data_IF_871655714203
#
_entry.id   IF_871655714203
#
_cell.length_a   1.000
_cell.length_b   1.000
_cell.length_c   1.000
_cell.angle_alpha   90.00
_cell.angle_beta   90.00
_cell.angle_gamma   90.00
#
_symmetry.space_group_name_H-M   'P 1'
#
loop_
_entity.id
_entity.type
_entity.pdbx_description
1 polymer ?
#
# COMPACT_ATOMS: atom_id res chain seq x y z
N UNK A 1 -10.46 -14.69 -0.42
CA UNK A 1 -9.41 -13.79 -0.50
C UNK A 1 -9.78 -12.17 -1.31
N UNK A 2 -10.80 -12.46 -1.89
CA UNK A 2 -10.98 -10.82 -2.41
C UNK A 2 -11.47 -9.74 -1.72
N UNK A 3 -12.84 -10.69 -0.97
CA UNK A 3 -13.30 -9.74 0.62
C UNK A 3 -12.11 -9.18 1.87
N UNK A 4 -11.49 -10.40 2.21
CA UNK A 4 -10.23 -9.96 2.62
C UNK A 4 -9.27 -9.10 2.69
N UNK A 5 -8.67 -8.70 1.46
CA UNK A 5 -8.01 -8.03 0.50
C UNK A 5 -8.65 -6.40 0.54
N UNK A 6 -9.58 -6.40 0.08
CA UNK A 6 -10.90 -5.37 0.20
C UNK A 6 -11.01 -4.68 1.47
N UNK A 7 -11.17 -5.47 2.44
CA UNK A 7 -11.14 -5.68 4.34
C UNK A 7 -10.25 -4.73 4.42
N UNK A 8 -9.26 -5.46 4.28
CA UNK A 8 -7.66 -5.06 4.52
C UNK A 8 -7.65 -3.34 4.30
N UNK A 9 -7.70 -3.52 2.38
CA UNK A 9 -7.66 -1.97 1.71
C UNK A 9 -8.23 -0.74 2.48
N UNK A 10 -9.55 -1.12 3.18
CA UNK A 10 -10.50 -0.32 3.36
C UNK A 10 -9.69 0.24 5.19
N UNK A 11 -9.68 -0.64 5.88
CA UNK A 11 -8.76 -0.59 7.28
C UNK A 11 -7.77 0.48 6.82
N UNK A 12 -6.89 0.22 6.20
CA UNK A 12 -5.70 1.14 5.86
C UNK A 12 -6.18 2.44 5.20
N UNK A 13 -7.43 2.37 4.24
CA UNK A 13 -7.24 3.70 3.63
C UNK A 13 -8.28 4.63 4.78
N UNK A 14 -9.20 4.03 5.62
CA UNK A 14 -9.62 4.46 6.90
C UNK A 14 -8.81 4.98 7.53
N UNK A 15 -7.70 4.24 8.09
CA UNK A 15 -6.55 4.51 9.34
C UNK A 15 -6.01 5.74 8.82
N UNK A 16 -5.58 6.02 7.08
CA UNK A 16 -4.82 7.21 6.96
C UNK A 16 -5.62 7.99 5.77
N UNK A 17 -6.76 8.04 5.92
CA UNK A 17 -7.37 9.02 5.09
C UNK A 17 -6.87 10.34 4.84
N UNK A 18 -6.30 11.09 5.99
CA UNK A 18 -6.35 12.67 6.20
C UNK A 18 -4.86 12.73 5.82
N UNK A 19 -4.25 11.49 5.66
CA UNK A 19 -2.45 11.74 5.46
C UNK A 19 -2.43 11.16 4.14
N UNK A 20 -3.18 10.56 3.46
CA UNK A 20 -2.88 10.15 1.74
C UNK A 20 -3.79 10.85 0.86
N UNK A 21 -2.44 10.79 0.13
CA UNK A 21 -2.13 11.55 -1.17
C UNK A 21 -1.99 10.66 -2.38
N UNK A 22 -2.54 10.63 -3.46
CA UNK A 22 -3.00 10.00 -4.59
C UNK A 22 -1.45 10.12 -5.56
N UNK A 23 -1.01 11.13 -5.56
CA UNK A 23 0.13 11.48 -6.39
C UNK A 23 1.70 11.82 -5.65
N UNK A 24 1.27 11.45 -4.06
CA UNK A 24 2.39 11.80 -3.22
C UNK A 24 3.54 11.26 -3.32
N UNK A 25 4.65 11.50 -3.70
CA UNK A 25 6.19 10.78 -3.61
C UNK A 25 6.63 10.65 -2.31
N UNK A 26 5.63 11.15 -1.53
CA UNK A 26 6.15 10.27 0.23
C UNK A 26 5.27 8.99 0.55
N UNK A 27 5.48 8.01 0.97
CA UNK A 27 5.38 7.21 1.27
C UNK A 27 5.53 6.09 2.42
N UNK A 28 4.60 5.52 3.07
CA UNK A 28 4.79 4.19 3.69
C UNK A 28 5.16 2.70 3.37
N UNK A 29 5.32 1.81 3.74
CA UNK A 29 4.96 0.75 3.59
C UNK A 29 4.88 0.14 4.85
N UNK A 30 3.53 -0.82 4.41
CA UNK A 30 2.56 -1.64 5.68
C UNK A 30 2.97 -3.17 4.86
N UNK A 31 3.22 -4.01 6.24
CA UNK A 31 3.07 -5.51 5.84
C UNK A 31 1.68 -5.54 5.76
N UNK A 32 1.44 -6.44 4.80
CA UNK A 32 0.17 -6.92 4.52
C UNK A 32 -0.20 -7.97 5.32
N UNK A 33 1.17 -8.95 5.66
CA UNK A 33 0.37 -10.08 6.50
C UNK A 33 0.58 -9.80 8.07
N UNK A 34 0.74 -8.79 8.30
CA UNK A 34 0.46 -8.35 9.48
C UNK A 34 -0.65 -7.37 9.37
N UNK A 35 -0.84 -7.01 8.55
CA UNK A 35 -2.57 -5.92 8.83
C UNK A 35 -3.47 -7.21 8.67
N UNK A 36 -3.19 -8.65 7.64
CA UNK A 36 -4.03 -9.69 8.03
C UNK A 36 -4.26 -10.37 9.27
N UNK A 37 -3.41 -10.47 9.98
CA UNK A 37 -3.23 -11.26 11.19
C UNK A 37 -4.00 -10.35 12.39
N UNK A 38 -4.02 -8.59 12.26
CA UNK A 38 -5.08 -8.19 13.06
C UNK A 38 -6.17 -8.10 12.56
N UNK A 39 -6.46 -8.56 11.09
CA UNK A 39 -8.15 -8.20 11.22
C UNK A 39 -8.88 -10.06 10.61
N UNK A 40 -7.79 -10.84 11.27
CA UNK A 40 -8.25 -11.97 11.81
C UNK A 40 -7.86 -12.80 10.28
N UNK A 41 -7.66 -12.24 9.42
CA UNK A 41 -7.10 -12.74 7.84
C UNK A 41 -6.02 -13.92 7.63
N UNK A 42 -6.35 -15.07 7.89
CA UNK A 42 -5.40 -16.09 8.07
C UNK A 42 -4.68 -16.92 6.84
N UNK A 43 -5.47 -16.52 5.82
CA UNK A 43 -5.79 -17.01 4.58
C UNK A 43 -4.44 -16.41 3.65
N UNK A 44 -4.53 -14.49 3.81
CA UNK A 44 -3.65 -13.29 3.24
C UNK A 44 -2.44 -13.49 4.20
N UNK A 45 -2.75 -13.65 5.58
CA UNK A 45 -1.21 -13.79 6.13
C UNK A 45 -0.59 -14.66 5.66
N UNK A 46 -1.16 -15.99 5.51
CA UNK A 46 -0.08 -17.40 4.78
C UNK A 46 0.42 -17.11 3.58
N UNK A 47 -0.53 -16.32 2.52
CA UNK A 47 0.00 -16.05 1.78
C UNK A 47 0.61 -15.24 1.02
N UNK A 48 0.90 -14.10 1.69
CA UNK A 48 1.08 -12.82 1.88
C UNK A 48 1.93 -12.18 2.60
N UNK A 49 2.95 -12.91 3.33
CA UNK A 49 3.90 -13.15 4.26
C UNK A 49 4.50 -11.56 4.68
N UNK A 50 4.87 -10.93 3.56
CA UNK A 50 6.02 -10.41 3.51
C UNK A 50 6.22 -8.66 2.78
N UNK A 51 4.88 -9.42 2.00
CA UNK A 51 4.84 -8.23 0.80
C UNK A 51 4.12 -6.71 1.43
N UNK A 52 4.28 -5.44 0.58
CA UNK A 52 4.53 -3.97 0.79
C UNK A 52 3.08 -3.50 0.38
N UNK A 53 2.06 -3.11 1.21
CA UNK A 53 0.90 -1.94 1.22
C UNK A 53 1.93 -0.59 1.20
N UNK A 54 1.32 0.06 -0.10
CA UNK A 54 1.96 1.63 -0.50
C UNK A 54 0.70 2.48 0.31
N UNK A 55 1.34 3.61 1.16
CA UNK A 55 0.27 4.26 1.48
C UNK A 55 1.12 5.61 1.35
N UNK A 56 0.95 6.46 0.02
CA UNK A 56 1.59 7.38 -0.29
C UNK A 56 1.04 8.78 0.39
N UNK A 57 1.54 9.39 0.70
CA UNK A 57 1.35 10.78 1.75
C UNK A 57 1.15 11.57 0.99
N UNK A 58 0.76 13.06 2.05
CA UNK A 58 0.72 14.60 1.63
C UNK A 58 1.87 15.03 1.71
N UNK A 59 2.68 14.27 3.13
CA UNK A 59 3.93 15.16 3.71
C UNK A 59 4.64 13.98 4.11
N UNK A 60 6.13 14.21 4.27
CA UNK A 60 7.01 13.64 5.22
C UNK A 60 6.61 12.97 6.50
N UNK A 61 6.95 11.48 7.43
CA UNK A 61 7.09 12.20 8.70
C UNK A 61 8.25 11.61 9.43
N UNK A 62 8.13 12.06 10.84
CA UNK A 62 9.09 11.82 11.64
C UNK A 62 9.81 11.03 11.20
N UNK A 63 11.28 10.49 11.53
CA UNK A 63 12.12 9.68 11.89
C UNK A 63 13.22 9.56 10.18
N UNK A 64 14.02 8.36 9.53
CA UNK A 64 14.53 8.15 8.78
C UNK A 64 14.12 8.13 7.22
N UNK A 65 14.37 8.54 6.18
CA UNK A 65 14.07 8.66 4.76
C UNK A 65 14.86 8.24 3.84
N UNK A 66 14.61 7.28 3.06
CA UNK A 66 15.32 6.68 2.40
C UNK A 66 14.46 7.18 0.89
N UNK A 67 15.64 7.56 0.26
CA UNK A 67 15.19 7.54 -1.44
C UNK A 67 14.92 6.31 -2.41
N UNK A 68 13.53 5.53 -3.06
CA UNK A 68 13.70 4.59 -3.33
C UNK A 68 13.44 5.40 -4.97
N UNK A 69 14.19 3.98 -5.92
CA UNK A 69 13.80 4.57 -7.66
C UNK A 69 11.99 4.23 -7.90
N UNK A 70 11.67 5.04 -8.11
CA UNK A 70 10.26 4.87 -9.12
C UNK A 70 9.99 3.56 -9.55
N UNK A 71 11.16 3.21 -10.31
CA UNK A 71 10.95 1.56 -10.97
C UNK A 71 10.95 0.78 -10.53
N UNK A 72 10.72 0.72 -9.08
CA UNK A 72 10.61 -0.48 -8.23
C UNK A 72 9.33 -0.31 -7.78
N UNK A 73 8.45 0.49 -8.11
CA UNK A 73 6.79 -0.08 -8.62
C UNK A 73 6.46 -0.71 -9.46
N UNK A 74 7.19 -0.84 -10.25
CA UNK A 74 6.91 -1.60 -11.80
C UNK A 74 5.47 -2.87 -11.67
N UNK A 75 4.37 -2.81 -11.90
CA UNK A 75 2.79 -3.70 -12.09
C UNK A 75 2.37 -3.44 -10.73
N UNK A 76 2.34 -1.96 -10.26
CA UNK A 76 1.96 -1.99 -8.95
C UNK A 76 0.64 -1.36 -9.62
N UNK A 77 -0.60 -1.65 -8.81
CA UNK A 77 -2.07 -0.99 -8.96
C UNK A 77 -2.49 0.03 -7.90
N UNK A 78 -2.91 1.03 -8.29
CA UNK A 78 -3.67 1.85 -7.36
C UNK A 78 -4.90 2.03 -7.49
N UNK A 79 -5.72 1.76 -6.05
CA UNK A 79 -6.97 1.91 -5.88
C UNK A 79 -7.20 3.54 -5.62
N UNK A 80 -8.94 3.45 -5.57
CA UNK A 80 -9.38 4.76 -5.63
C UNK A 80 -9.58 5.75 -4.01
N UNK A 81 -8.88 4.70 -2.97
CA UNK A 81 -8.10 5.26 -1.98
C UNK A 81 -7.07 6.14 -1.53
N UNK A 82 -6.13 5.75 -3.11
CA UNK A 82 -4.57 6.19 -3.00
C UNK A 82 -4.01 5.01 -3.30
N UNK A 83 -4.33 4.15 -1.74
CA UNK A 83 -3.12 3.00 -1.45
C UNK A 83 -2.72 2.39 -2.71
N UNK A 84 -1.71 1.68 -3.26
CA UNK A 84 -1.32 0.71 -4.29
C UNK A 84 -0.26 -0.36 -3.45
N UNK A 85 -0.90 -1.34 -4.28
CA UNK A 85 -0.55 -3.24 -3.66
C UNK A 85 0.30 -3.46 -4.97
N UNK A 86 1.26 -4.28 -4.85
CA UNK A 86 1.64 -5.25 -6.07
C UNK A 86 1.26 -5.99 -7.44
N UNK A 87 0.87 -5.51 -8.30
CA UNK A 87 0.02 -6.13 -9.16
C UNK A 87 -0.96 -7.44 -9.10
N UNK A 88 0.06 -8.61 -8.61
CA UNK A 88 -0.51 -9.42 -8.17
C UNK A 88 -0.72 -9.80 -6.90
N UNK A 89 -0.82 -9.06 -6.29
CA UNK A 89 -1.84 -8.94 -4.72
C UNK A 89 -3.11 -8.15 -5.35
N UNK A 90 -2.78 -7.45 -5.99
CA UNK A 90 -4.39 -6.21 -6.12
C UNK A 90 -5.28 -6.99 -7.36
N UNK A 91 -4.46 -7.98 -7.54
CA UNK A 91 -5.82 -8.96 -8.82
C UNK A 91 -6.42 -9.92 -7.66
N UNK A 92 -5.96 -9.83 -6.76
CA UNK A 92 -6.92 -10.68 -5.59
C UNK A 92 -8.30 -9.64 -4.84
N UNK A 93 -7.95 -8.69 -5.45
CA UNK A 93 -9.19 -7.59 -4.49
C UNK A 93 -10.15 -7.55 -5.25
N UNK A 94 -11.82 -7.10 -5.13
CA UNK A 94 -12.71 -6.68 -6.02
C UNK A 94 -13.07 -4.88 -6.16
N UNK A 95 -12.23 -4.50 -5.54
CA UNK A 95 -11.96 -2.98 -5.66
C UNK A 95 -11.66 -2.33 -7.10
N UNK A 96 -11.86 -0.88 -7.38
CA UNK A 96 -11.15 -0.27 -8.90
C UNK A 96 -10.00 0.01 -8.39
N UNK A 97 -9.02 -0.39 -9.49
CA UNK A 97 -7.78 0.21 -9.79
C UNK A 97 -7.43 0.46 -11.28
N UNK A 98 -6.67 1.61 -10.83
CA UNK A 98 -5.62 1.80 -12.19
C UNK A 98 -4.04 1.70 -11.95
N UNK A 99 -3.49 1.47 -13.06
CA UNK A 99 -2.02 1.15 -12.94
C UNK A 99 -1.54 2.50 -11.99
N UNK A 100 -0.48 2.05 -11.33
CA UNK A 100 0.22 2.69 -10.17
C UNK A 100 1.27 3.62 -10.71
N UNK A 101 1.71 4.97 -10.87
CA UNK A 101 2.87 5.99 -11.58
C UNK A 101 3.12 6.41 -10.31
N UNK A 102 4.34 5.67 -10.66
CA UNK A 102 5.21 6.13 -9.07
C UNK A 102 6.27 7.78 -9.74
N UNK A 103 6.38 8.13 -8.93
CA UNK A 103 7.58 9.29 -8.91
C UNK A 103 8.90 9.25 -9.16
N UNK A 104 9.84 9.17 -10.08
CA UNK A 104 11.04 8.99 -10.59
C UNK A 104 11.88 8.81 -8.82
N UNK A 105 11.41 9.52 -8.16
CA UNK A 105 12.37 9.61 -6.50
C UNK A 105 11.31 9.76 -5.69
N UNK A 106 10.61 8.42 -4.92
CA UNK A 106 9.65 7.94 -4.04
C UNK A 106 11.02 8.05 -2.80
N UNK A 107 10.00 8.84 -1.31
CA UNK A 107 10.59 8.73 -0.59
C UNK A 107 9.90 8.01 0.42
N UNK A 108 10.61 6.88 1.35
CA UNK A 108 10.30 5.85 2.47
C UNK A 108 10.52 6.87 3.46
N UNK A 109 9.37 7.05 4.04
CA UNK A 109 9.52 6.73 5.42
C UNK A 109 9.84 5.84 6.61
N UNK A 110 10.44 5.87 6.80
CA UNK A 110 10.61 4.33 8.00
C UNK A 110 10.82 5.21 9.55
N UNK A 111 9.35 5.35 9.64
CA UNK A 111 8.66 5.43 11.66
C UNK A 111 8.36 4.47 11.82
#
# INVERSE_FOLDING_TARGET
MKKEIDDIIQYVSNKYNDLISKNGNNYIELNIGKLADMLGHSHVKKKFKAEGVIVPLKQHVNGMKVRIDGRTFVKYSQFESGIALPGHLAKESSLPRKPYVADENMILNCA
#
